data_IF_110949016352
#
_entry.id   IF_110949016352
#
_cell.length_a   1.000
_cell.length_b   1.000
_cell.length_c   1.000
_cell.angle_alpha   90.00
_cell.angle_beta   90.00
_cell.angle_gamma   90.00
#
_symmetry.space_group_name_H-M   'P 1'
#
loop_
_entity.id
_entity.type
_entity.pdbx_description
1 polymer ?
#
# COMPACT_ATOMS: atom_id res chain seq x y z
N UNK A 1 5.13 29.23 10.81
CA UNK A 1 4.16 29.22 9.76
C UNK A 1 3.13 28.05 10.41
N UNK A 2 2.05 27.85 10.68
CA UNK A 2 0.98 27.33 11.02
C UNK A 2 0.55 26.17 10.27
N UNK A 3 1.21 24.84 10.39
CA UNK A 3 0.98 24.07 9.76
C UNK A 3 -0.31 23.46 9.43
N UNK A 4 -1.29 23.60 8.55
CA UNK A 4 -2.59 23.46 7.84
C UNK A 4 -2.73 21.98 7.99
N UNK A 5 -3.01 21.15 9.30
CA UNK A 5 -3.50 20.00 9.86
C UNK A 5 -4.59 19.60 8.77
N UNK A 6 -5.44 19.86 8.57
CA UNK A 6 -6.36 19.81 7.62
C UNK A 6 -5.68 20.00 5.84
N UNK A 7 -4.94 20.58 5.76
CA UNK A 7 -4.41 20.44 4.04
C UNK A 7 -3.08 19.59 4.25
N UNK A 8 -2.38 19.33 5.39
CA UNK A 8 -1.42 17.59 5.81
C UNK A 8 -2.59 16.50 5.61
N UNK A 9 -3.56 16.31 5.75
CA UNK A 9 -4.36 14.90 6.20
C UNK A 9 -5.04 15.50 4.73
N UNK A 10 -5.41 16.39 4.01
CA UNK A 10 -5.80 16.19 2.84
C UNK A 10 -4.64 15.67 1.87
N UNK A 11 -3.56 15.95 1.56
CA UNK A 11 -2.66 15.43 1.11
C UNK A 11 -1.75 13.94 0.87
N UNK A 12 -1.93 13.34 2.61
CA UNK A 12 -1.69 12.62 3.03
C UNK A 12 -3.17 11.33 2.44
N UNK A 13 -4.18 12.08 2.66
CA UNK A 13 -5.51 11.41 2.00
C UNK A 13 -5.02 10.82 0.03
N UNK A 14 -5.03 11.98 -0.21
CA UNK A 14 -4.76 11.53 -2.01
C UNK A 14 -3.49 11.10 -2.20
N UNK A 15 -2.42 10.68 -1.13
CA UNK A 15 -1.60 9.90 -1.50
C UNK A 15 -2.00 8.26 -1.17
N UNK A 16 -2.43 8.12 -0.14
CA UNK A 16 -3.20 6.75 0.20
C UNK A 16 -4.07 6.50 -1.39
N UNK A 17 -4.81 7.49 -1.53
CA UNK A 17 -5.77 6.82 -2.95
C UNK A 17 -4.71 6.63 -4.15
N UNK A 18 -3.92 7.12 -4.29
CA UNK A 18 -2.52 6.93 -5.51
C UNK A 18 -2.02 6.12 -4.83
N UNK A 19 -1.80 5.46 -3.72
CA UNK A 19 -1.30 4.09 -3.33
C UNK A 19 -2.41 2.67 -3.53
N UNK A 20 -3.55 3.07 -3.33
CA UNK A 20 -4.51 2.19 -3.58
C UNK A 20 -4.95 1.95 -5.17
N UNK A 21 -4.85 3.03 -5.77
CA UNK A 21 -4.89 2.95 -7.07
C UNK A 21 -3.78 1.73 -7.65
N UNK A 22 -2.43 1.95 -7.39
CA UNK A 22 -1.15 1.17 -7.84
C UNK A 22 -1.18 -0.27 -7.27
N UNK A 23 -1.85 -0.26 -6.05
CA UNK A 23 -1.59 -1.90 -5.06
C UNK A 23 -3.28 -2.87 -6.47
N UNK A 24 -3.93 -1.62 -6.47
CA UNK A 24 -5.32 -2.61 -7.18
C UNK A 24 -4.52 -2.80 -8.43
N UNK A 25 -3.60 -2.05 -9.64
CA UNK A 25 -3.66 -2.43 -10.35
C UNK A 25 -2.02 -3.48 -10.44
N UNK A 26 -1.30 -3.92 -9.38
CA UNK A 26 -0.53 -4.58 -8.98
C UNK A 26 -0.98 -5.78 -8.68
N UNK A 27 -1.87 -6.14 -8.16
CA UNK A 27 -3.42 -7.41 -7.83
C UNK A 27 -3.50 -7.67 -9.13
N UNK A 28 -4.21 -6.60 -10.17
CA UNK A 28 -3.96 -7.63 -11.92
C UNK A 28 -3.39 -7.81 -12.55
N UNK A 29 -1.70 -7.26 -12.26
CA UNK A 29 -0.73 -7.43 -12.81
C UNK A 29 0.21 -8.94 -12.68
N UNK A 30 -0.51 -9.24 -11.22
CA UNK A 30 -0.08 -10.75 -10.71
C UNK A 30 -0.89 -11.44 -11.39
N UNK A 31 -1.99 -11.43 -11.65
CA UNK A 31 -3.06 -12.13 -12.05
C UNK A 31 -2.75 -12.57 -13.80
N UNK A 32 -2.37 -11.64 -14.49
CA UNK A 32 -1.50 -11.34 -16.06
C UNK A 32 0.00 -12.24 -15.89
N UNK A 33 0.21 -12.30 -15.22
CA UNK A 33 1.79 -12.35 -14.78
C UNK A 33 2.54 -11.35 -15.51
N UNK A 34 2.75 -10.39 -15.33
CA UNK A 34 3.32 -9.20 -15.72
C UNK A 34 3.80 -8.52 -14.65
N UNK A 35 5.23 -9.50 -14.21
CA UNK A 35 5.91 -9.19 -13.03
C UNK A 35 6.76 -7.67 -13.47
N UNK A 36 7.06 -7.51 -15.05
CA UNK A 36 8.34 -6.79 -15.69
C UNK A 36 7.19 -5.13 -14.44
N UNK A 37 6.05 -4.93 -15.21
CA UNK A 37 5.56 -3.82 -14.54
C UNK A 37 5.13 -3.97 -13.51
N UNK A 38 4.50 -5.14 -12.78
CA UNK A 38 4.74 -4.95 -11.07
C UNK A 38 5.79 -4.39 -10.48
N UNK A 39 6.84 -4.82 -10.58
CA UNK A 39 7.96 -4.55 -10.10
C UNK A 39 8.27 -2.52 -10.40
N UNK A 40 8.15 -2.20 -11.96
CA UNK A 40 7.95 -0.92 -11.79
C UNK A 40 6.94 0.10 -11.31
N UNK A 41 5.89 -0.60 -10.65
CA UNK A 41 4.74 -0.24 -9.89
C UNK A 41 5.23 0.13 -8.42
N UNK A 42 5.70 -0.88 -8.07
CA UNK A 42 6.60 -1.22 -6.69
C UNK A 42 7.53 -0.10 -6.75
N UNK A 43 8.07 0.55 -6.85
CA UNK A 43 9.24 1.12 -7.12
C UNK A 43 8.15 3.04 -7.07
N UNK A 44 7.71 3.02 -7.70
CA UNK A 44 6.19 4.20 -7.95
C UNK A 44 5.26 4.34 -6.31
N UNK A 45 5.27 2.77 -5.88
CA UNK A 45 4.60 2.91 -4.67
C UNK A 45 5.08 3.37 -3.16
N UNK A 46 6.78 3.00 -3.63
CA UNK A 46 7.43 3.41 -2.21
C UNK A 46 7.72 4.30 -2.29
N UNK A 47 7.77 5.62 -3.47
CA UNK A 47 7.74 7.14 -3.34
C UNK A 47 6.88 8.00 -2.74
N UNK A 48 5.60 6.94 -2.68
CA UNK A 48 4.50 7.26 -2.22
C UNK A 48 4.27 7.31 -0.86
N UNK A 49 4.99 6.35 -0.43
CA UNK A 49 4.91 5.94 0.65
C UNK A 49 6.00 6.70 1.43
N UNK A 50 7.11 7.20 1.29
CA UNK A 50 8.15 8.05 1.35
C UNK A 50 7.66 9.46 1.69
N UNK A 51 6.44 9.86 0.28
CA UNK A 51 6.05 11.18 0.89
C UNK A 51 4.81 11.43 2.45
N UNK A 52 4.57 10.25 2.31
CA UNK A 52 3.31 10.38 3.54
C UNK A 52 4.23 10.12 5.03
N UNK A 53 5.72 9.31 5.05
CA UNK A 53 6.39 9.17 6.14
C UNK A 53 6.68 10.59 6.41
N UNK A 54 6.95 11.87 5.16
CA UNK A 54 7.37 13.02 5.78
C UNK A 54 6.41 13.59 5.85
N UNK A 55 4.81 13.51 5.64
CA UNK A 55 3.53 14.07 5.83
C UNK A 55 3.50 13.45 7.50
N UNK A 56 3.75 12.10 7.65
CA UNK A 56 3.06 11.97 9.33
C UNK A 56 4.09 12.66 10.34
N UNK A 57 5.50 13.01 10.09
CA UNK A 57 5.84 14.04 10.75
C UNK A 57 5.25 15.31 11.22
N UNK A 58 5.14 15.96 10.06
CA UNK A 58 4.32 17.21 10.28
C UNK A 58 2.98 16.99 10.83
N UNK A 59 2.31 16.16 10.79
CA UNK A 59 0.71 15.38 11.76
C UNK A 59 1.34 15.13 13.23
N UNK A 60 2.06 15.77 13.88
CA UNK A 60 2.36 15.59 15.09
C UNK A 60 0.94 14.94 15.84
N UNK A 61 0.64 14.23 16.88
CA UNK A 61 -0.14 13.99 18.13
C UNK A 61 -0.42 15.37 18.83
N UNK A 62 0.47 16.66 18.82
CA UNK A 62 0.03 18.05 19.51
C UNK A 62 -0.75 18.98 18.79
N UNK A 63 -0.58 18.72 17.69
CA UNK A 63 -0.99 19.46 16.18
C UNK A 63 -2.40 18.91 16.38
N UNK A 64 -2.50 17.79 16.22
CA UNK A 64 -4.46 16.94 16.56
C UNK A 64 -5.15 17.14 17.58
N UNK A 65 -4.14 17.26 18.69
CA UNK A 65 -5.11 17.30 19.95
C UNK A 65 -5.78 18.71 19.96
N UNK A 66 -5.37 20.27 19.35
CA UNK A 66 -6.31 21.47 19.34
C UNK A 66 -6.94 21.37 18.67
N UNK A 67 -7.44 20.58 17.39
CA UNK A 67 -8.20 20.21 16.80
C UNK A 67 -9.10 19.14 17.02
N UNK A 68 -9.16 17.90 17.63
CA UNK A 68 -9.50 16.86 17.65
C UNK A 68 -11.34 17.29 17.70
N UNK A 69 -11.74 18.16 18.13
CA UNK A 69 -13.38 18.17 18.25
C UNK A 69 -13.58 19.02 16.57
N UNK A 70 -12.92 19.02 16.34
CA UNK A 70 -13.21 19.39 14.54
C UNK A 70 -14.10 18.39 13.59
N UNK A 71 -15.11 18.62 13.42
CA UNK A 71 -15.88 17.89 12.72
C UNK A 71 -15.22 17.69 11.06
N UNK A 72 -14.66 18.45 10.35
CA UNK A 72 -13.49 18.53 9.15
C UNK A 72 -12.50 17.22 9.16
N UNK A 73 -11.48 17.77 10.79
CA UNK A 73 -10.63 16.99 10.54
C UNK A 73 -11.01 15.33 11.06
N UNK A 74 -11.83 14.94 12.09
CA UNK A 74 -12.52 13.90 12.24
C UNK A 74 -13.27 12.99 10.83
N UNK A 75 -13.67 13.95 9.78
CA UNK A 75 -13.84 13.22 8.55
C UNK A 75 -12.70 13.06 7.86
N UNK A 76 -11.79 13.46 7.70
CA UNK A 76 -10.79 13.53 7.13
C UNK A 76 -9.77 12.07 7.73
N UNK A 77 -9.61 12.49 8.84
CA UNK A 77 -9.64 10.78 9.69
C UNK A 77 -10.15 9.97 9.00
N UNK A 78 -11.59 9.54 9.49
CA UNK A 78 -12.29 8.66 9.23
C UNK A 78 -11.64 8.30 7.94
N UNK A 79 -11.78 9.00 6.42
CA UNK A 79 -11.62 8.76 5.10
C UNK A 79 -9.97 7.86 5.14
N UNK A 80 -9.41 8.47 5.77
CA UNK A 80 -7.59 8.12 6.07
C UNK A 80 -7.96 6.79 6.62
N UNK A 81 -8.29 6.37 7.50
CA UNK A 81 -8.39 5.41 7.96
C UNK A 81 -9.13 3.51 7.39
N UNK A 82 -10.51 4.60 6.49
CA UNK A 82 -11.20 3.70 5.34
C UNK A 82 -10.94 2.88 4.68
N UNK A 83 -9.17 4.14 3.22
CA UNK A 83 -8.46 3.90 2.87
C UNK A 83 -7.33 2.72 3.34
N UNK A 84 -6.79 2.84 4.20
CA UNK A 84 -6.04 2.37 4.95
C UNK A 84 -6.52 0.70 5.18
N UNK A 85 -7.80 0.61 5.57
CA UNK A 85 -8.01 -0.55 5.49
C UNK A 85 -8.07 -1.53 4.71
N UNK A 86 -8.79 -0.71 3.13
CA UNK A 86 -8.84 -1.34 2.08
C UNK A 86 -7.64 -1.45 1.57
N UNK A 87 -6.41 -1.25 1.62
CA UNK A 87 -4.85 -1.09 1.03
C UNK A 87 -4.80 -2.23 1.91
N UNK A 88 -4.82 -2.48 3.17
CA UNK A 88 -4.35 -3.98 4.11
C UNK A 88 -4.84 -5.03 3.50
N UNK A 89 -6.26 -4.99 3.03
CA UNK A 89 -7.03 -6.30 2.64
C UNK A 89 -6.58 -6.80 1.37
N UNK A 90 -6.28 -5.67 0.38
CA UNK A 90 -5.57 -5.90 -1.10
C UNK A 90 -3.90 -6.54 -0.82
N UNK A 91 -3.06 -5.60 -0.09
CA UNK A 91 -1.78 -6.26 -0.04
C UNK A 91 -2.11 -7.73 0.46
N UNK A 92 -2.46 -7.75 1.62
CA UNK A 92 -3.12 -9.53 1.44
C UNK A 92 -3.01 -10.23 0.98
N UNK A 93 -4.39 -9.95 0.25
CA UNK A 93 -4.54 -10.88 -1.05
C UNK A 93 -3.29 -11.42 -2.10
N UNK A 94 -2.92 -10.33 -2.31
CA UNK A 94 -1.44 -9.58 -2.97
C UNK A 94 -0.16 -10.49 -2.15
N UNK A 95 -0.42 -10.70 -0.94
CA UNK A 95 0.81 -11.57 -0.50
C UNK A 95 0.47 -12.91 -0.71
N UNK A 96 -0.90 -13.38 -0.70
CA UNK A 96 -1.44 -14.56 -0.85
C UNK A 96 -0.96 -15.35 -1.62
N UNK A 97 -1.36 -14.43 -2.85
CA UNK A 97 -1.52 -15.10 -4.64
C UNK A 97 0.15 -15.03 -5.01
N UNK A 98 1.15 -14.31 -4.85
CA UNK A 98 2.44 -14.40 -4.79
C UNK A 98 3.11 -15.77 -3.96
N UNK A 99 3.01 -15.87 -2.46
CA UNK A 99 3.71 -16.88 -2.43
C UNK A 99 2.70 -18.35 -2.46
N UNK A 100 1.26 -18.47 -3.15
CA UNK A 100 1.05 -19.82 -4.04
C UNK A 100 1.83 -19.80 -5.45
N UNK A 101 1.90 -18.76 -5.86
CA UNK A 101 2.57 -19.05 -7.24
C UNK A 101 4.49 -19.59 -6.76
N UNK A 102 4.92 -18.87 -5.89
CA UNK A 102 6.39 -19.16 -5.21
C UNK A 102 6.08 -20.98 -4.83
N UNK A 103 5.29 -20.85 -4.15
CA UNK A 103 5.11 -22.85 -3.85
C UNK A 103 4.93 -23.76 -5.26
N UNK A 104 4.05 -23.32 -5.74
CA UNK A 104 4.26 -23.97 -7.53
C UNK A 104 4.91 -24.40 -7.98
N UNK A 105 6.14 -22.64 -8.26
CA UNK A 105 7.19 -23.18 -9.04
C UNK A 105 8.28 -23.90 -8.41
N UNK A 106 8.72 -23.79 -6.83
CA UNK A 106 9.33 -24.69 -5.98
C UNK A 106 9.02 -26.31 -6.24
N UNK A 107 7.46 -26.42 -6.39
CA UNK A 107 7.18 -27.85 -6.54
C UNK A 107 7.47 -28.85 -7.74
N UNK A 108 7.20 -27.83 -8.72
CA UNK A 108 7.86 -28.10 -10.22
C UNK A 108 9.38 -28.21 -10.06
N UNK A 109 10.31 -27.32 -8.98
CA UNK A 109 11.51 -27.72 -9.20
C UNK A 109 11.83 -28.98 -8.93
N UNK A 110 10.99 -29.38 -7.63
CA UNK A 110 11.17 -30.83 -7.06
C UNK A 110 10.67 -31.68 -7.69
N UNK A 111 9.83 -32.15 -8.90
CA UNK A 111 9.67 -33.14 -9.53
C UNK A 111 10.58 -33.32 -10.71
N UNK A 112 11.03 -32.25 -11.09
CA UNK A 112 12.66 -32.07 -11.91
C UNK A 112 13.57 -32.88 -11.17
N UNK A 113 13.95 -32.68 -10.02
CA UNK A 113 14.87 -32.97 -9.63
C UNK A 113 15.05 -34.89 -9.55
N UNK A 114 13.15 -35.06 -9.06
CA UNK A 114 13.11 -36.86 -8.84
C UNK A 114 12.96 -37.15 -10.65
N UNK A 115 13.23 -36.38 -11.52
CA UNK A 115 13.37 -36.99 -12.16
C UNK A 115 14.80 -37.25 -13.39
N UNK A 116 15.50 -36.67 -12.59
CA UNK A 116 17.19 -36.27 -12.33
C UNK A 116 17.61 -37.80 -12.09
N UNK A 117 16.92 -37.89 -10.69
CA UNK A 117 17.74 -39.21 -9.70
C UNK A 117 17.44 -40.70 -10.07
N UNK A 118 16.68 -40.66 -11.18
CA UNK A 118 16.67 -41.94 -12.39
C UNK A 118 17.30 -42.55 -12.81
#
# INVERSE_FOLDING_TARGET
MENNIEKLLEDKFNYLEKIFNITTEQKILIEKKDFNKFLEKDEEKRQLIANILELDKLIEPNNLKNKKNSYIIQDKVKKINFILYKLINIEKEIAENLSKENLLLSGKHIEVYKKIIK
#
